data_IF_482858320820
#
_entry.id   IF_482858320820
#
_cell.length_a   1.000
_cell.length_b   1.000
_cell.length_c   1.000
_cell.angle_alpha   90.00
_cell.angle_beta   90.00
_cell.angle_gamma   90.00
#
_symmetry.space_group_name_H-M   'P 1'
#
loop_
_entity.id
_entity.type
_entity.pdbx_description
1 polymer ?
#
# COMPACT_ATOMS: atom_id res chain seq x y z
N UNK A 1 -6.22 -21.71 -13.02
CA UNK A 1 -4.76 -21.90 -13.18
C UNK A 1 -4.00 -20.40 -12.80
N UNK A 2 -3.85 -20.22 -11.70
CA UNK A 2 -2.94 -18.98 -11.36
C UNK A 2 -1.96 -19.09 -12.07
N UNK A 3 -1.86 -17.98 -13.58
CA UNK A 3 -0.64 -18.27 -14.57
C UNK A 3 0.45 -18.12 -13.77
N UNK A 4 1.61 -18.53 -14.11
CA UNK A 4 3.10 -18.00 -14.25
C UNK A 4 3.77 -16.95 -14.80
N UNK A 5 2.63 -15.88 -14.45
CA UNK A 5 2.84 -14.42 -15.14
C UNK A 5 3.91 -14.03 -13.68
N UNK A 6 4.86 -13.74 -14.46
CA UNK A 6 6.41 -13.30 -13.83
C UNK A 6 5.40 -12.57 -12.90
N UNK A 7 5.79 -12.46 -11.59
CA UNK A 7 5.73 -11.29 -10.36
C UNK A 7 6.16 -9.83 -10.95
N UNK A 8 6.83 -9.78 -11.75
CA UNK A 8 7.16 -8.59 -12.23
C UNK A 8 6.08 -7.79 -12.94
N UNK A 9 5.44 -8.68 -13.76
CA UNK A 9 4.49 -8.25 -14.97
C UNK A 9 2.88 -7.82 -14.15
N UNK A 10 3.00 -7.85 -12.35
CA UNK A 10 1.98 -7.12 -11.80
C UNK A 10 2.43 -5.32 -11.64
N UNK A 11 1.01 -4.82 -11.39
CA UNK A 11 1.57 -3.34 -10.99
C UNK A 11 2.05 -3.56 -9.93
N UNK A 12 3.17 -2.90 -9.46
CA UNK A 12 3.98 -2.57 -8.44
C UNK A 12 3.31 -1.80 -7.43
N UNK A 13 3.06 -0.20 -8.18
CA UNK A 13 1.76 0.23 -7.31
C UNK A 13 0.55 0.16 -7.95
N UNK A 14 -0.56 -0.64 -6.91
CA UNK A 14 -1.31 -0.45 -6.83
C UNK A 14 -2.17 0.31 -6.52
N UNK A 15 -1.98 1.86 -6.78
CA UNK A 15 -2.82 3.06 -6.15
C UNK A 15 -3.70 3.24 -6.86
N UNK A 16 -5.05 3.03 -6.10
CA UNK A 16 -6.34 3.00 -6.67
C UNK A 16 -6.50 4.38 -7.51
N UNK A 17 -7.10 4.29 -8.72
CA UNK A 17 -7.38 5.47 -9.46
C UNK A 17 -8.44 7.16 -8.78
N UNK A 18 -8.38 6.05 -7.66
CA UNK A 18 -9.33 7.06 -6.83
C UNK A 18 -8.48 7.80 -5.63
N UNK A 19 -7.03 8.01 -5.73
CA UNK A 19 -6.42 8.62 -4.81
C UNK A 19 -5.65 9.72 -5.41
N UNK A 20 -5.34 9.62 -6.91
CA UNK A 20 -5.47 10.87 -7.70
C UNK A 20 -6.96 11.94 -7.85
N UNK A 21 -7.83 11.74 -6.96
CA UNK A 21 -8.74 12.62 -6.89
C UNK A 21 -8.32 13.70 -5.90
N UNK A 22 -7.53 14.90 -6.70
CA UNK A 22 -7.20 16.50 -6.40
C UNK A 22 -6.74 16.65 -4.95
N UNK A 23 -6.93 15.98 -4.44
CA UNK A 23 -6.02 16.35 -2.67
C UNK A 23 -4.44 15.80 -2.59
N UNK A 24 -4.65 14.37 -2.98
CA UNK A 24 -3.60 13.37 -2.18
C UNK A 24 -2.62 13.54 -3.26
N UNK A 25 -1.34 13.81 -3.06
CA UNK A 25 0.03 13.75 -4.12
C UNK A 25 0.93 12.77 -3.65
N UNK A 26 0.55 11.70 -4.63
CA UNK A 26 2.22 10.42 -4.24
C UNK A 26 3.06 10.40 -5.32
N UNK A 27 4.40 11.16 -4.95
CA UNK A 27 5.53 11.15 -6.04
C UNK A 27 6.70 10.09 -5.68
N UNK A 28 7.05 9.53 -6.40
CA UNK A 28 8.25 8.93 -6.73
C UNK A 28 9.73 9.07 -6.53
N UNK A 29 10.12 8.63 -4.97
CA UNK A 29 11.29 9.69 -4.55
C UNK A 29 12.66 8.63 -5.11
N UNK A 30 12.06 7.59 -5.26
CA UNK A 30 13.44 6.84 -5.53
C UNK A 30 12.77 4.99 -5.76
N UNK A 31 13.57 4.57 -7.19
CA UNK A 31 13.34 2.93 -7.47
C UNK A 31 14.50 2.45 -6.93
N UNK A 32 14.22 1.58 -5.92
CA UNK A 32 15.91 0.72 -5.62
C UNK A 32 15.45 -0.28 -6.45
N UNK A 33 14.69 -1.08 -6.86
CA UNK A 33 14.97 -2.26 -7.37
C UNK A 33 13.56 -2.29 -8.53
N UNK A 34 13.23 -3.35 -9.06
CA UNK A 34 11.79 -3.91 -10.02
C UNK A 34 10.61 -4.53 -9.01
N UNK A 35 10.71 -4.20 -8.02
CA UNK A 35 9.78 -4.61 -6.85
C UNK A 35 9.86 -3.69 -5.78
N UNK A 36 10.58 -2.71 -5.93
CA UNK A 36 10.94 -1.82 -4.66
C UNK A 36 11.05 -0.63 -5.36
N UNK A 37 10.02 0.79 -4.48
CA UNK A 37 9.55 1.98 -4.37
C UNK A 37 9.99 2.76 -2.78
N UNK A 38 10.56 4.10 -3.11
CA UNK A 38 10.51 4.92 -1.90
C UNK A 38 9.12 6.19 -2.37
N UNK A 39 8.35 6.04 -1.89
CA UNK A 39 7.68 6.89 -2.43
C UNK A 39 6.98 8.40 -1.53
N UNK A 40 7.03 9.42 -1.31
CA UNK A 40 6.66 10.36 -0.86
C UNK A 40 4.90 10.65 -1.02
N UNK A 41 3.79 10.67 -0.29
CA UNK A 41 2.76 11.02 -0.71
C UNK A 41 2.38 12.37 0.75
N UNK A 42 1.60 13.52 0.06
CA UNK A 42 1.35 14.60 0.31
C UNK A 42 -0.15 14.48 0.81
N UNK A 43 -0.99 14.85 1.92
CA UNK A 43 -2.04 15.10 2.30
C UNK A 43 -2.46 16.49 2.81
N UNK A 44 -2.63 17.60 1.76
CA UNK A 44 -3.55 18.72 1.98
C UNK A 44 -4.52 18.99 2.90
N UNK A 45 -4.89 19.41 3.91
CA UNK A 45 -5.79 19.84 5.23
C UNK A 45 -5.51 21.02 5.68
N UNK A 46 -6.59 21.16 7.14
CA UNK A 46 -6.01 22.30 8.08
C UNK A 46 -4.45 22.12 8.63
N UNK A 47 -4.39 20.36 8.13
CA UNK A 47 -2.66 20.38 8.64
C UNK A 47 -2.35 19.46 7.72
N UNK A 48 -0.72 19.84 7.12
CA UNK A 48 -0.53 19.06 5.68
C UNK A 48 0.26 17.94 6.04
N UNK A 49 -0.25 16.64 6.14
CA UNK A 49 0.54 15.37 6.30
C UNK A 49 1.02 14.97 5.11
N UNK A 50 2.03 14.44 5.56
CA UNK A 50 3.16 13.81 4.53
C UNK A 50 3.50 12.48 4.88
N UNK A 51 3.84 11.43 4.12
CA UNK A 51 4.30 10.19 4.18
C UNK A 51 5.69 9.97 3.47
N UNK A 52 6.88 9.17 4.13
CA UNK A 52 7.67 8.72 3.18
C UNK A 52 7.06 7.09 3.88
N UNK A 53 7.22 6.37 2.27
CA UNK A 53 7.03 4.94 2.32
C UNK A 53 7.52 4.02 1.62
N UNK A 54 8.42 2.49 1.95
CA UNK A 54 8.71 2.19 1.02
C UNK A 54 7.40 0.83 0.64
N UNK A 55 7.64 1.14 -1.06
CA UNK A 55 6.53 0.19 -1.11
C UNK A 55 7.41 -1.15 -1.57
N UNK A 56 7.18 -2.05 -1.31
CA UNK A 56 8.12 -3.36 -1.87
C UNK A 56 6.93 -4.58 -2.04
N UNK A 57 7.01 -5.73 -3.45
CA UNK A 57 6.66 -6.94 -3.36
C UNK A 57 7.45 -7.98 -3.72
N UNK A 58 6.86 -9.14 -2.95
CA UNK A 58 7.86 -10.16 -3.23
C UNK A 58 6.66 -11.35 -3.48
N UNK A 59 7.36 -12.13 -4.21
CA UNK A 59 6.49 -13.71 -4.43
C UNK A 59 7.19 -14.55 -3.47
N UNK A 60 6.56 -14.98 -2.42
CA UNK A 60 7.01 -16.22 -1.99
C UNK A 60 6.13 -17.32 -1.70
N UNK A 61 6.59 -18.66 -0.87
CA UNK A 61 5.28 -19.50 -0.59
C UNK A 61 5.20 -19.66 0.87
N UNK A 62 4.08 -20.01 1.06
CA UNK A 62 3.37 -20.15 2.68
C UNK A 62 4.02 -21.32 2.78
N UNK A 63 3.56 -21.79 4.39
CA UNK A 63 4.26 -22.83 4.91
C UNK A 63 3.76 -24.10 4.64
N UNK A 64 2.48 -24.44 3.34
CA UNK A 64 1.91 -24.99 2.84
C UNK A 64 2.81 -25.35 1.35
N UNK A 65 3.60 -24.47 1.04
CA UNK A 65 4.11 -24.52 -0.11
C UNK A 65 2.80 -23.95 -1.37
N UNK A 66 2.52 -22.95 -1.01
CA UNK A 66 1.22 -22.48 -1.74
C UNK A 66 1.98 -21.25 -2.40
N UNK A 67 1.92 -20.70 -3.79
CA UNK A 67 2.13 -19.44 -4.29
C UNK A 67 1.70 -18.29 -3.73
N UNK A 68 2.54 -17.39 -3.03
CA UNK A 68 1.76 -16.01 -2.39
C UNK A 68 2.72 -14.73 -2.90
N UNK A 69 1.97 -13.48 -3.46
CA UNK A 69 2.78 -12.55 -3.58
C UNK A 69 1.91 -11.36 -2.71
N UNK A 70 2.87 -10.90 -2.02
CA UNK A 70 3.07 -9.94 -0.94
C UNK A 70 3.53 -8.69 -1.40
N UNK A 71 2.72 -7.65 -1.09
CA UNK A 71 2.74 -6.27 -1.08
C UNK A 71 2.59 -5.80 0.38
N UNK A 72 3.39 -4.89 0.43
CA UNK A 72 3.42 -3.96 1.91
C UNK A 72 4.30 -2.84 1.47
N UNK A 73 3.62 -1.99 2.11
CA UNK A 73 3.91 -0.68 2.35
C UNK A 73 3.94 -0.43 3.92
N UNK A 74 5.26 0.74 4.10
CA UNK A 74 5.53 0.58 5.78
C UNK A 74 6.57 2.32 5.17
N UNK A 75 5.24 3.10 6.55
CA UNK A 75 6.33 4.27 6.60
C UNK A 75 6.91 3.87 7.58
N UNK A 76 8.98 4.18 7.34
CA UNK A 76 9.79 3.74 8.46
C UNK A 76 10.39 4.93 9.27
N UNK A 77 10.54 5.16 10.25
CA UNK A 77 11.00 6.01 10.96
C UNK A 77 12.21 5.88 11.12
N UNK A 78 13.34 6.42 10.78
CA UNK A 78 14.87 6.55 11.13
C UNK A 78 15.26 7.67 11.40
N UNK A 79 16.30 8.12 12.09
CA UNK A 79 16.98 8.97 13.08
C UNK A 79 17.29 10.27 11.81
N UNK A 80 17.75 9.39 10.98
CA UNK A 80 18.31 10.18 9.90
C UNK A 80 16.64 10.66 8.90
N UNK A 81 15.83 10.27 9.07
CA UNK A 81 15.09 10.89 8.14
C UNK A 81 14.02 11.52 9.34
N UNK A 82 14.01 11.62 10.67
CA UNK A 82 13.84 12.60 11.54
C UNK A 82 14.13 13.91 11.52
N UNK A 83 15.69 14.04 11.17
CA UNK A 83 16.03 15.27 11.38
C UNK A 83 16.11 16.23 9.73
N UNK A 84 15.74 15.14 8.67
CA UNK A 84 15.47 15.73 7.07
C UNK A 84 13.94 16.45 7.26
N UNK A 85 13.24 15.76 8.10
CA UNK A 85 11.36 16.27 8.85
C UNK A 85 11.56 17.49 9.50
N UNK A 86 12.05 17.80 10.60
CA UNK A 86 12.32 18.61 11.38
C UNK A 86 12.73 20.09 10.59
N UNK A 87 13.45 20.03 9.49
CA UNK A 87 13.92 21.07 8.87
C UNK A 87 12.59 21.40 8.04
N UNK A 88 11.59 21.08 7.73
CA UNK A 88 10.30 21.46 7.31
C UNK A 88 9.27 21.87 8.51
N UNK A 89 9.09 22.65 8.91
CA UNK A 89 7.80 23.28 10.03
C UNK A 89 6.42 23.48 9.50
N UNK A 90 6.03 23.11 8.41
CA UNK A 90 4.81 23.38 7.74
C UNK A 90 4.50 22.42 7.19
N UNK A 91 4.86 21.11 7.76
CA UNK A 91 4.00 19.88 7.82
C UNK A 91 4.13 18.73 8.33
N UNK A 92 2.93 17.90 8.76
CA UNK A 92 2.94 17.27 10.16
C UNK A 92 3.27 15.77 9.14
N UNK A 93 4.52 15.09 9.53
CA UNK A 93 4.98 13.98 9.06
C UNK A 93 4.31 12.44 10.01
N UNK A 94 3.90 11.96 9.64
CA UNK A 94 3.20 10.62 9.39
C UNK A 94 4.64 9.88 10.08
N UNK A 95 5.12 9.07 11.55
CA UNK A 95 5.69 8.35 11.32
C UNK A 95 5.59 7.44 11.83
N UNK A 96 4.46 6.81 11.82
CA UNK A 96 3.92 4.92 12.05
C UNK A 96 2.48 4.98 10.71
N UNK A 97 2.68 3.99 9.72
CA UNK A 97 1.38 3.83 9.28
C UNK A 97 1.93 2.98 7.89
N UNK A 98 1.20 1.79 7.50
CA UNK A 98 1.48 1.27 6.47
C UNK A 98 0.03 0.02 6.00
N UNK A 99 0.75 -0.59 5.15
CA UNK A 99 -0.68 -1.76 4.97
C UNK A 99 0.28 -3.22 4.26
N UNK A 100 -0.24 -3.82 4.63
CA UNK A 100 0.05 -5.31 3.74
C UNK A 100 -0.92 -5.64 3.18
N UNK A 101 -0.86 -6.26 1.60
CA UNK A 101 -1.73 -7.22 1.12
C UNK A 101 -1.34 -8.63 0.60
N UNK A 102 -1.90 -9.39 1.01
CA UNK A 102 -1.04 -10.35 0.11
C UNK A 102 -2.56 -11.72 -0.35
N UNK A 103 -1.84 -11.96 -1.69
CA UNK A 103 -2.53 -12.99 -2.51
C UNK A 103 -1.71 -14.12 -2.29
N UNK A 104 -2.63 -15.45 -1.83
CA UNK A 104 -2.11 -16.83 -1.40
C UNK A 104 -3.21 -17.85 -2.32
N UNK A 105 -2.12 -18.50 -3.17
CA UNK A 105 -3.49 -19.30 -3.56
C UNK A 105 -3.93 -20.65 -3.21
N UNK A 106 -5.08 -20.95 -3.16
CA UNK A 106 -5.84 -21.69 -2.39
C UNK A 106 -5.77 -23.28 -3.42
N UNK A 107 -6.72 -22.65 -4.55
CA UNK A 107 -6.07 -23.92 -5.34
C UNK A 107 -6.12 -22.87 -6.85
N UNK A 108 -6.64 -23.99 -7.95
CA UNK A 108 -6.47 -23.40 -9.51
C UNK A 108 -6.97 -22.37 -9.90
N UNK A 109 -7.97 -22.21 -9.13
CA UNK A 109 -9.39 -21.42 -9.48
C UNK A 109 -9.45 -20.50 -8.49
N UNK A 110 -9.20 -19.95 -7.39
CA UNK A 110 -9.52 -19.64 -5.96
C UNK A 110 -8.08 -19.20 -5.65
N UNK A 111 -8.14 -17.77 -5.48
CA UNK A 111 -6.90 -16.99 -4.36
C UNK A 111 -7.69 -16.58 -3.07
N UNK A 112 -6.79 -16.71 -2.03
CA UNK A 112 -7.65 -15.76 -0.82
C UNK A 112 -6.43 -14.37 -0.59
N UNK A 113 -7.45 -13.19 -0.33
CA UNK A 113 -6.91 -12.03 -0.11
C UNK A 113 -7.00 -11.22 0.90
N UNK A 114 -5.87 -11.11 1.83
CA UNK A 114 -5.63 -10.24 2.93
C UNK A 114 -5.40 -9.10 2.81
N UNK A 115 -5.57 -8.22 3.41
CA UNK A 115 -5.52 -6.88 3.18
C UNK A 115 -5.59 -6.27 4.49
N UNK A 116 -4.23 -6.04 5.49
CA UNK A 116 -4.02 -5.35 6.67
C UNK A 116 -3.95 -3.98 6.72
N UNK A 117 -4.26 -2.76 7.46
CA UNK A 117 -3.60 -1.44 7.35
C UNK A 117 -3.23 -0.99 8.79
N UNK A 118 -2.57 -0.44 8.89
CA UNK A 118 -2.61 0.17 10.22
C UNK A 118 -1.83 1.47 10.21
N UNK A 119 -2.01 2.11 10.91
CA UNK A 119 -1.74 4.00 11.07
C UNK A 119 -1.89 4.51 12.07
N UNK A 120 -1.45 5.80 12.88
CA UNK A 120 -1.34 6.36 13.87
C UNK A 120 -2.60 6.97 13.85
N UNK A 121 -3.31 7.35 14.74
CA UNK A 121 -4.73 8.69 14.57
C UNK A 121 -5.02 9.04 15.88
N UNK A 122 -4.75 10.76 15.63
CA UNK A 122 -5.16 11.63 17.03
C UNK A 122 -5.94 11.35 18.10
N UNK A 123 -6.91 10.35 17.65
CA UNK A 123 -8.45 10.42 18.45
C UNK A 123 -9.41 9.09 18.19
N UNK A 124 -10.33 8.38 18.74
CA UNK A 124 -11.33 7.43 18.45
C UNK A 124 -12.32 8.41 17.06
N UNK A 125 -12.43 9.45 17.04
CA UNK A 125 -13.28 9.65 15.86
C UNK A 125 -12.48 10.03 14.82
N UNK A 126 -10.96 10.25 14.66
CA UNK A 126 -10.30 9.85 13.78
C UNK A 126 -10.03 8.82 12.92
N UNK A 127 -9.77 8.10 14.16
CA UNK A 127 -9.90 6.15 13.83
C UNK A 127 -10.95 5.81 13.14
N UNK A 128 -12.09 6.07 13.54
CA UNK A 128 -13.41 5.88 13.00
C UNK A 128 -13.17 6.27 11.52
N UNK A 129 -13.10 7.84 11.50
CA UNK A 129 -13.07 7.90 9.74
C UNK A 129 -11.88 7.44 9.12
N UNK A 130 -10.56 7.46 9.29
CA UNK A 130 -9.69 6.37 8.96
C UNK A 130 -10.09 4.73 8.37
N UNK A 131 -10.81 4.50 9.30
CA UNK A 131 -11.58 3.07 9.09
C UNK A 131 -12.35 3.25 7.90
N UNK A 132 -13.47 3.87 7.90
CA UNK A 132 -14.81 3.87 6.88
C UNK A 132 -13.54 4.19 5.31
N UNK A 133 -12.68 5.05 5.36
CA UNK A 133 -11.84 5.33 4.24
C UNK A 133 -10.92 4.36 4.04
N UNK A 134 -10.77 3.28 4.93
CA UNK A 134 -10.00 2.03 4.44
C UNK A 134 -10.50 1.32 4.20
N UNK A 135 -12.03 1.10 4.55
CA UNK A 135 -12.84 -0.08 4.05
C UNK A 135 -13.38 0.30 2.22
N UNK A 136 -13.82 1.44 2.10
CA UNK A 136 -13.88 1.90 0.97
C UNK A 136 -12.60 1.70 0.14
N UNK A 137 -11.53 2.01 0.51
CA UNK A 137 -10.39 1.63 -0.66
C UNK A 137 -10.52 0.08 -0.73
N UNK A 138 -10.60 -0.94 0.39
CA UNK A 138 -10.96 -2.35 -0.22
C UNK A 138 -12.07 -2.77 -1.21
N UNK A 139 -12.96 -1.91 -0.40
CA UNK A 139 -14.54 -2.09 -2.03
C UNK A 139 -13.95 -1.85 -3.27
N UNK A 140 -13.70 -0.91 -3.16
CA UNK A 140 -12.96 -0.34 -4.55
C UNK A 140 -12.28 -1.26 -4.89
N UNK A 141 -10.99 -1.25 -4.06
CA UNK A 141 -10.23 -2.77 -5.41
C UNK A 141 -10.90 -4.14 -5.04
N UNK A 142 -11.31 -4.63 -4.59
CA UNK A 142 -12.41 -5.91 -4.46
C UNK A 142 -12.97 -5.66 -5.57
N UNK A 143 -13.72 -4.47 -6.37
CA UNK A 143 -15.00 -4.60 -7.46
C UNK A 143 -14.05 -4.65 -8.75
N UNK A 144 -12.38 -3.45 -8.68
CA UNK A 144 -11.87 -3.67 -9.36
C UNK A 144 -10.84 -4.91 -9.89
N UNK A 145 -10.18 -5.39 -9.13
CA UNK A 145 -9.88 -6.44 -9.01
C UNK A 145 -9.82 -7.65 -9.37
N UNK A 146 -11.44 -8.32 -8.60
CA UNK A 146 -12.31 -9.32 -9.37
C UNK A 146 -12.57 -9.08 -10.75
N UNK A 147 -13.12 -7.77 -11.44
CA UNK A 147 -13.43 -7.75 -12.84
C UNK A 147 -12.13 -7.54 -13.66
N UNK A 148 -10.46 -8.11 -13.38
CA UNK A 148 -10.11 -7.79 -14.19
C UNK A 148 -8.66 -9.22 -13.88
N UNK A 149 -8.74 -10.50 -14.77
CA UNK A 149 -7.13 -10.69 -14.82
C UNK A 149 -6.41 -11.70 -13.70
N UNK A 150 -7.15 -11.88 -12.95
CA UNK A 150 -6.57 -12.67 -11.51
C UNK A 150 -6.30 -14.29 -11.77
N UNK A 151 -7.49 -14.33 -12.53
CA UNK A 151 -7.39 -15.88 -12.91
C UNK A 151 -7.64 -16.02 -14.47
N UNK A 152 -6.62 -15.68 -15.24
CA UNK A 152 -6.56 -16.09 -16.80
C UNK A 152 -6.02 -17.79 -16.95
N UNK A 153 -7.40 -18.45 -18.01
CA UNK A 153 -7.47 -19.78 -18.37
C UNK A 153 -6.62 -19.60 -19.47
#
# INVERSE_FOLDING_TARGET
>A
MVSSSDVNSWPLLATPAVWTKGEHVTQVLQQLDMNSLVLVTNIPGKVHFRYLHLVWRRARRDENGKREIVYVTAVGDTEANTQAREAQADVQWVHESGFCIRYTEVNESTIDVTYNRWSQCESEDHARKLFIDWFQVLCWWTQHVTSSKLIVS
#
